data_IF_971690964247
#
_entry.id   IF_971690964247
#
_cell.length_a   1.000
_cell.length_b   1.000
_cell.length_c   1.000
_cell.angle_alpha   90.00
_cell.angle_beta   90.00
_cell.angle_gamma   90.00
#
_symmetry.space_group_name_H-M   'P 1'
#
loop_
_entity.id
_entity.type
_entity.pdbx_description
1 polymer ?
#
# COMPACT_ATOMS: atom_id res chain seq x y z
N UNK A 1 40.30 34.06 -13.21
CA UNK A 1 39.36 33.68 -14.16
C UNK A 1 38.79 32.34 -13.11
N UNK A 2 37.33 32.66 -12.98
CA UNK A 2 36.83 31.33 -12.25
C UNK A 2 35.63 30.93 -13.16
N UNK A 3 36.27 29.82 -13.72
CA UNK A 3 34.82 29.03 -14.25
C UNK A 3 33.93 28.53 -13.08
N UNK A 4 32.55 29.31 -13.47
CA UNK A 4 31.51 28.60 -12.60
C UNK A 4 31.29 27.18 -13.16
N UNK A 5 31.14 25.54 -12.50
CA UNK A 5 30.93 24.50 -13.02
C UNK A 5 29.09 24.82 -12.31
N UNK A 6 28.37 25.08 -13.73
CA UNK A 6 26.95 24.55 -13.35
C UNK A 6 26.48 23.24 -13.83
N UNK A 7 26.07 22.70 -12.73
CA UNK A 7 25.74 21.55 -12.46
C UNK A 7 24.20 21.34 -13.00
N UNK A 8 24.20 21.26 -13.94
CA UNK A 8 22.53 21.07 -14.46
C UNK A 8 22.12 19.82 -13.79
N UNK A 9 21.53 19.93 -13.00
CA UNK A 9 20.40 18.52 -13.00
C UNK A 9 19.43 18.15 -13.97
N UNK A 10 19.61 17.91 -14.55
CA UNK A 10 18.70 17.42 -15.58
C UNK A 10 17.49 16.42 -14.89
N UNK A 11 16.75 16.60 -14.44
CA UNK A 11 15.18 15.87 -14.10
C UNK A 11 15.16 15.37 -14.73
N UNK A 12 15.10 13.66 -15.86
CA UNK A 12 14.76 13.11 -16.30
C UNK A 12 13.62 13.20 -16.00
N UNK A 13 12.50 13.89 -16.26
CA UNK A 13 10.85 13.16 -16.45
C UNK A 13 10.56 12.24 -17.60
N UNK A 14 11.30 10.89 -17.04
CA UNK A 14 10.66 10.06 -18.09
C UNK A 14 9.29 9.58 -17.30
N UNK A 15 8.10 9.47 -18.50
CA UNK A 15 6.75 9.97 -18.17
C UNK A 15 7.07 8.15 -17.64
N UNK A 16 6.73 7.91 -16.68
CA UNK A 16 6.49 6.63 -15.76
C UNK A 16 5.29 6.37 -16.54
N UNK A 17 5.40 5.24 -17.56
CA UNK A 17 4.16 4.68 -18.30
C UNK A 17 3.95 3.09 -16.99
N UNK A 18 2.99 3.43 -15.89
CA UNK A 18 2.45 2.11 -15.18
C UNK A 18 2.77 0.88 -16.25
N UNK A 19 2.83 -0.09 -15.52
CA UNK A 19 2.46 -1.55 -15.95
C UNK A 19 1.42 -1.98 -15.58
N UNK A 20 0.48 -2.23 -16.27
CA UNK A 20 -0.81 -2.91 -15.88
C UNK A 20 -0.41 -4.25 -15.69
N UNK A 21 -0.51 -5.12 -14.37
CA UNK A 21 -0.29 -6.37 -14.45
C UNK A 21 -1.66 -7.39 -14.09
N UNK A 22 -2.06 -7.94 -14.86
CA UNK A 22 -3.58 -8.62 -14.69
C UNK A 22 -2.98 -9.98 -13.74
N UNK A 23 -3.64 -10.22 -12.41
CA UNK A 23 -3.51 -11.65 -11.80
C UNK A 23 -5.03 -12.06 -11.36
N UNK A 24 -4.69 -13.11 -11.47
CA UNK A 24 -6.23 -13.57 -10.99
C UNK A 24 -6.31 -14.41 -9.34
N UNK A 25 -6.86 -13.71 -8.71
CA UNK A 25 -7.20 -14.16 -7.59
C UNK A 25 -7.40 -15.43 -6.79
N UNK A 26 -8.29 -16.08 -7.59
CA UNK A 26 -8.30 -17.53 -7.14
C UNK A 26 -6.96 -18.66 -7.48
N UNK A 27 -5.68 -18.08 -8.25
CA UNK A 27 -4.47 -18.96 -8.12
C UNK A 27 -3.49 -17.52 -8.62
N UNK A 28 -3.00 -16.53 -8.04
CA UNK A 28 -1.88 -15.98 -8.12
C UNK A 28 -1.00 -16.33 -8.83
N UNK A 29 -0.34 -16.16 -9.70
CA UNK A 29 1.23 -16.33 -10.87
C UNK A 29 2.50 -15.84 -9.38
N UNK A 30 3.04 -16.94 -8.93
CA UNK A 30 4.24 -16.67 -7.90
C UNK A 30 5.12 -16.00 -8.53
N UNK A 31 5.31 -16.07 -9.78
CA UNK A 31 6.19 -14.95 -10.91
C UNK A 31 5.80 -13.44 -10.61
N UNK A 32 4.51 -13.52 -10.55
CA UNK A 32 3.95 -11.53 -11.00
C UNK A 32 4.37 -11.04 -9.83
N UNK A 33 3.45 -12.03 -8.41
CA UNK A 33 4.07 -11.51 -6.98
C UNK A 33 4.92 -11.31 -6.71
N UNK A 34 6.22 -12.00 -7.41
CA UNK A 34 6.98 -11.74 -6.87
C UNK A 34 8.11 -10.34 -7.73
N UNK A 35 7.46 -10.29 -8.63
CA UNK A 35 7.78 -8.83 -9.80
C UNK A 35 7.21 -7.67 -8.70
N UNK A 36 5.67 -8.19 -8.33
CA UNK A 36 4.95 -6.67 -7.98
C UNK A 36 6.09 -6.75 -6.57
N UNK A 37 6.20 -7.52 -5.75
CA UNK A 37 7.32 -7.74 -4.86
C UNK A 37 8.78 -7.03 -4.85
N UNK A 38 9.48 -7.07 -6.09
CA UNK A 38 10.49 -6.71 -5.76
C UNK A 38 10.27 -4.65 -6.71
N UNK A 39 9.43 -4.60 -7.31
CA UNK A 39 8.81 -3.38 -7.49
C UNK A 39 8.16 -2.38 -6.04
N UNK A 40 7.96 -3.02 -4.85
CA UNK A 40 7.76 -2.51 -3.39
C UNK A 40 9.25 -2.31 -3.04
N UNK A 41 10.26 -3.74 -3.00
CA UNK A 41 11.67 -3.31 -2.18
C UNK A 41 12.39 -2.35 -3.04
N UNK A 42 12.38 -1.89 -4.49
CA UNK A 42 12.87 -0.99 -5.29
C UNK A 42 12.32 0.34 -4.50
N UNK A 43 11.38 0.48 -3.75
CA UNK A 43 10.91 2.26 -3.45
C UNK A 43 9.46 2.22 -4.57
N UNK A 44 8.84 1.09 -5.18
CA UNK A 44 7.97 1.67 -6.32
C UNK A 44 6.71 1.91 -5.60
N UNK A 45 5.61 2.74 -6.70
CA UNK A 45 4.65 2.72 -5.39
C UNK A 45 3.09 1.92 -6.25
N UNK A 46 2.65 1.05 -5.95
CA UNK A 46 1.79 0.22 -6.52
C UNK A 46 0.35 0.22 -6.24
N UNK A 47 -0.68 -0.02 -6.99
CA UNK A 47 -2.01 0.50 -6.68
C UNK A 47 -2.26 -1.50 -6.85
N UNK A 48 -3.04 -1.79 -5.58
CA UNK A 48 -3.52 -3.36 -5.64
C UNK A 48 -4.96 -3.12 -5.21
N UNK A 49 -5.25 -4.70 -5.48
CA UNK A 49 -7.02 -5.05 -5.26
C UNK A 49 -6.57 -4.92 -4.00
N UNK A 50 -8.04 -5.01 -3.00
CA UNK A 50 -7.94 -5.12 -1.59
C UNK A 50 -10.01 -6.14 -1.47
N UNK A 51 -10.34 -6.47 -0.21
CA UNK A 51 -11.86 -7.08 -0.72
C UNK A 51 -12.73 -5.99 -0.60
N UNK A 52 -12.15 -4.21 -0.36
CA UNK A 52 -13.23 -3.47 -0.93
C UNK A 52 -13.12 -2.71 -1.45
N UNK A 53 -11.75 -1.91 -1.92
CA UNK A 53 -11.45 -1.11 -2.93
C UNK A 53 -10.17 -1.38 -3.56
N UNK A 54 -9.63 -0.65 -4.55
CA UNK A 54 -8.42 -0.53 -4.34
C UNK A 54 -7.64 0.71 -4.06
N UNK A 55 -6.34 0.81 -3.68
CA UNK A 55 -5.77 0.99 -2.15
C UNK A 55 -4.12 1.45 -3.36
N UNK A 56 -3.79 2.63 -3.18
CA UNK A 56 -2.48 2.50 -3.28
C UNK A 56 -1.43 1.81 -2.35
N UNK A 57 -0.38 1.61 -2.61
CA UNK A 57 0.55 0.75 -1.92
C UNK A 57 2.06 0.99 -1.50
N UNK A 58 2.84 0.65 -0.53
CA UNK A 58 4.46 0.84 -0.75
C UNK A 58 4.58 0.33 0.49
N UNK A 59 6.37 -0.45 0.49
CA UNK A 59 6.68 -0.65 1.62
C UNK A 59 6.47 0.41 2.50
N UNK A 60 6.66 0.14 4.01
CA UNK A 60 6.18 0.63 5.22
C UNK A 60 8.04 1.35 5.69
N UNK A 61 8.47 0.34 5.00
CA UNK A 61 10.29 1.24 5.59
C UNK A 61 11.08 2.23 4.31
N UNK A 62 9.97 2.15 3.61
CA UNK A 62 10.37 3.57 2.13
C UNK A 62 9.62 4.75 2.28
N UNK A 63 10.27 5.36 3.03
CA UNK A 63 10.16 7.21 3.93
C UNK A 63 9.72 7.60 2.51
N UNK A 64 9.99 7.82 1.10
CA UNK A 64 9.52 8.43 0.05
C UNK A 64 9.10 8.30 -0.22
N UNK A 65 8.24 6.93 -0.94
CA UNK A 65 7.26 6.50 -0.99
C UNK A 65 6.03 6.78 -0.17
N UNK A 66 6.09 6.52 1.41
CA UNK A 66 5.50 6.78 2.57
C UNK A 66 4.48 8.46 2.47
N UNK A 67 5.72 9.34 2.30
CA UNK A 67 5.34 10.47 1.73
C UNK A 67 4.70 10.99 0.90
N UNK A 68 5.39 10.29 -0.32
CA UNK A 68 4.41 10.58 -2.04
C UNK A 68 3.08 10.15 -1.86
N UNK A 69 2.66 9.21 -1.03
CA UNK A 69 1.24 8.29 -1.01
C UNK A 69 0.67 9.58 -0.29
N UNK A 70 1.06 9.91 0.90
CA UNK A 70 0.52 11.11 2.15
C UNK A 70 0.04 12.60 1.36
N UNK A 71 1.15 13.10 0.20
CA UNK A 71 1.02 13.89 -0.57
C UNK A 71 0.11 13.65 -1.61
N UNK A 72 -0.22 13.04 -2.31
CA UNK A 72 -0.97 12.36 -3.18
C UNK A 72 -2.82 12.75 -2.84
N UNK A 73 -2.77 12.82 -1.21
CA UNK A 73 -3.89 12.86 -0.47
C UNK A 73 -4.19 13.99 0.44
N UNK A 74 -3.33 15.00 -0.16
CA UNK A 74 -3.27 16.17 0.42
C UNK A 74 -3.43 15.94 2.09
N UNK A 75 -3.16 15.02 2.56
CA UNK A 75 -3.30 14.22 4.67
C UNK A 75 -1.85 14.67 4.83
N UNK A 76 -1.27 15.53 5.99
CA UNK A 76 -0.53 15.23 6.95
C UNK A 76 -0.39 14.19 6.97
N UNK A 77 0.75 13.52 7.29
CA UNK A 77 0.99 11.99 7.54
C UNK A 77 0.62 11.80 9.10
N UNK A 78 0.80 12.68 9.87
CA UNK A 78 0.53 13.01 11.23
C UNK A 78 -1.03 12.86 11.54
N UNK A 79 -1.99 13.09 10.61
CA UNK A 79 -3.22 13.24 10.44
C UNK A 79 -3.69 12.44 9.53
N UNK A 80 -3.21 11.66 8.82
CA UNK A 80 -3.82 10.47 7.60
C UNK A 80 -3.87 9.18 8.48
N UNK A 81 -5.48 8.48 8.09
CA UNK A 81 -5.58 7.52 8.12
C UNK A 81 -4.92 6.18 7.40
N UNK A 82 -4.23 6.01 7.33
CA UNK A 82 -2.70 4.93 6.84
C UNK A 82 -3.00 3.21 7.25
N UNK A 83 -3.50 3.04 6.93
CA UNK A 83 -3.36 1.65 7.61
C UNK A 83 -2.06 0.71 7.06
N UNK A 84 -1.97 -0.47 7.33
CA UNK A 84 -0.84 -1.58 7.18
C UNK A 84 -1.42 -2.86 6.86
N UNK A 85 -1.08 -3.69 5.58
CA UNK A 85 -1.56 -4.80 5.47
C UNK A 85 -0.14 -5.38 5.88
N UNK A 86 -1.26 -6.47 6.73
CA UNK A 86 -0.21 -7.29 7.29
C UNK A 86 -0.96 -8.94 6.55
N UNK A 87 0.29 -9.97 6.17
CA UNK A 87 -0.28 -11.35 5.91
C UNK A 87 -0.85 -12.21 6.76
N UNK A 88 -0.23 -12.09 8.22
CA UNK A 88 -0.83 -13.07 8.93
C UNK A 88 -0.46 -12.66 10.38
N UNK A 89 -1.24 -12.80 11.22
CA UNK A 89 -1.38 -12.59 12.71
C UNK A 89 -0.71 -12.44 13.45
N UNK A 90 1.00 -13.01 13.00
CA UNK A 90 2.25 -12.86 13.84
C UNK A 90 2.97 -11.74 13.45
N UNK A 91 2.98 -11.33 11.94
CA UNK A 91 3.08 -10.16 11.63
C UNK A 91 2.62 -9.21 12.28
N UNK A 92 1.40 -8.98 12.32
CA UNK A 92 0.99 -8.17 13.41
C UNK A 92 1.05 -7.74 14.56
N UNK A 93 1.30 -8.73 15.21
CA UNK A 93 2.09 -8.69 16.34
C UNK A 93 3.50 -8.26 16.62
N UNK A 94 4.36 -8.08 15.64
CA UNK A 94 5.57 -7.61 14.98
C UNK A 94 5.14 -5.88 15.35
N UNK A 95 4.24 -5.40 14.51
CA UNK A 95 3.80 -4.01 14.55
C UNK A 95 3.17 -3.71 15.34
N UNK A 96 1.66 -4.11 15.63
CA UNK A 96 1.25 -3.79 16.40
C UNK A 96 1.48 -4.43 18.32
N UNK A 97 0.77 -3.66 19.44
CA UNK A 97 0.94 -4.25 20.45
C UNK A 97 -0.87 -4.28 20.40
N UNK A 98 -1.01 -6.15 21.13
CA UNK A 98 -1.94 -7.18 21.23
C UNK A 98 -2.13 -7.34 22.81
N UNK A 99 -3.65 -7.44 23.39
CA UNK A 99 -3.74 -8.03 23.94
C UNK A 99 -4.53 -9.52 23.69
N UNK A 100 -4.47 -10.02 25.21
CA UNK A 100 -5.46 -11.76 24.18
C UNK A 100 -7.14 -11.14 23.90
N UNK A 101 -7.58 -9.73 24.37
CA UNK A 101 -8.83 -9.69 23.79
C UNK A 101 -8.80 -9.16 22.57
N UNK A 102 -7.68 -8.26 21.78
CA UNK A 102 -7.61 -7.76 20.92
C UNK A 102 -6.68 -8.92 19.68
N UNK A 103 -6.32 -9.84 20.56
CA UNK A 103 -6.12 -10.80 19.54
C UNK A 103 -7.13 -11.70 19.09
N UNK A 104 -8.18 -11.99 20.15
CA UNK A 104 -9.36 -12.82 19.75
C UNK A 104 -10.18 -12.36 18.90
N UNK A 105 -10.34 -10.66 19.02
CA UNK A 105 -10.74 -10.62 18.28
C UNK A 105 -10.39 -10.39 16.41
N UNK A 106 -9.12 -9.77 16.38
CA UNK A 106 -8.42 -10.20 15.14
C UNK A 106 -8.89 -11.52 14.70
N UNK A 107 -8.63 -12.72 15.56
CA UNK A 107 -8.02 -14.05 14.92
C UNK A 107 -9.82 -14.15 14.67
N UNK A 108 -10.59 -13.41 15.24
CA UNK A 108 -12.35 -14.02 14.38
C UNK A 108 -12.44 -13.05 13.18
N UNK A 109 -12.14 -12.29 13.06
CA UNK A 109 -12.46 -10.85 11.79
C UNK A 109 -11.51 -11.23 10.82
N UNK A 110 -10.39 -11.80 10.75
CA UNK A 110 -9.50 -11.68 9.85
C UNK A 110 -8.94 -12.86 9.19
N UNK A 111 -8.71 -13.14 8.08
CA UNK A 111 -9.01 -11.52 6.84
C UNK A 111 -10.31 -11.30 6.61
N UNK A 112 -10.57 -9.99 6.05
CA UNK A 112 -12.18 -9.03 6.01
C UNK A 112 -11.79 -7.95 6.45
N UNK A 113 -13.27 -7.27 5.66
CA UNK A 113 -12.62 -5.43 5.84
C UNK A 113 -12.76 -5.13 6.93
N UNK A 114 -12.12 -5.11 7.72
CA UNK A 114 -12.20 -4.97 9.36
C UNK A 114 -10.67 -3.85 9.18
N UNK A 115 -10.94 -2.42 9.73
CA UNK A 115 -9.24 -2.27 9.81
C UNK A 115 -9.11 -1.72 11.56
N UNK A 116 -8.27 -2.62 12.32
CA UNK A 116 -8.15 -2.17 13.67
C UNK A 116 -7.38 -1.36 14.50
N UNK A 117 -7.58 -0.59 15.03
CA UNK A 117 -6.56 0.53 15.46
C UNK A 117 -6.15 0.11 16.98
N UNK A 118 -5.32 -0.23 16.88
CA UNK A 118 -4.10 -0.97 17.59
C UNK A 118 -2.71 0.12 18.50
N UNK A 119 -2.31 -0.23 18.92
CA UNK A 119 -0.96 0.60 19.53
C UNK A 119 0.43 -0.20 18.89
N UNK A 120 1.04 1.14 18.21
CA UNK A 120 2.45 0.91 17.69
C UNK A 120 3.37 0.05 18.76
N UNK A 121 3.72 -1.06 17.92
CA UNK A 121 5.19 -1.78 18.38
C UNK A 121 6.04 -0.60 18.28
N UNK A 122 7.09 -0.93 19.02
CA UNK A 122 8.84 -0.34 19.02
C UNK A 122 9.56 -0.80 17.43
N UNK A 123 8.76 -1.87 16.67
CA UNK A 123 9.55 -2.03 15.33
C UNK A 123 9.30 -1.12 14.26
N UNK A 124 7.76 -0.78 14.48
CA UNK A 124 7.34 0.81 13.72
C UNK A 124 8.64 1.62 13.10
N UNK A 125 8.66 1.73 11.63
CA UNK A 125 9.41 2.69 10.93
C UNK A 125 9.53 4.17 11.42
N UNK A 126 10.77 4.85 11.87
CA UNK A 126 11.06 5.85 12.57
C UNK A 126 9.84 7.23 12.26
N UNK A 127 9.78 7.12 10.76
CA UNK A 127 8.51 7.93 10.36
C UNK A 127 7.17 7.77 11.01
N UNK A 128 6.62 6.55 11.71
CA UNK A 128 5.82 6.25 12.34
C UNK A 128 6.09 6.07 13.66
N UNK A 129 7.35 6.38 14.45
CA UNK A 129 7.64 6.54 15.76
C UNK A 129 6.66 7.37 16.44
N UNK A 130 5.82 8.81 16.29
CA UNK A 130 5.57 9.21 16.88
C UNK A 130 4.10 9.31 16.77
N UNK A 131 3.66 8.27 15.94
CA UNK A 131 1.88 8.27 16.06
C UNK A 131 1.52 6.69 17.00
N UNK A 132 0.98 6.97 17.92
CA UNK A 132 0.23 6.19 19.30
C UNK A 132 -0.01 4.84 18.97
N UNK A 133 -1.00 5.56 17.65
CA UNK A 133 -1.62 4.02 17.25
C UNK A 133 -1.45 3.73 15.59
N UNK A 134 -1.56 2.67 15.44
CA UNK A 134 -1.53 2.42 13.86
C UNK A 134 -2.76 1.34 13.22
N UNK A 135 -3.60 1.94 12.12
CA UNK A 135 -4.33 0.85 11.39
C UNK A 135 -3.84 -0.36 10.82
N UNK A 136 -4.43 -1.30 10.92
CA UNK A 136 -3.88 -2.68 10.95
C UNK A 136 -5.20 -3.28 9.80
N UNK A 137 -4.79 -4.04 8.99
CA UNK A 137 -5.80 -4.53 7.82
C UNK A 137 -5.43 -6.02 7.25
N UNK A 138 -5.77 -7.15 7.41
CA UNK A 138 -5.51 -8.23 6.41
C UNK A 138 -6.83 -8.61 5.58
N UNK A 139 -6.75 -8.04 4.26
CA UNK A 139 -7.90 -7.99 3.46
C UNK A 139 -8.34 -9.65 3.15
N UNK A 140 -9.03 -9.74 2.79
CA UNK A 140 -9.38 -11.23 2.24
C UNK A 140 -9.66 -10.99 0.74
N UNK A 141 -8.42 -11.28 0.36
CA UNK A 141 -8.00 -10.82 -1.07
C UNK A 141 -6.26 -11.41 -1.32
N UNK A 142 -6.53 -12.74 -2.06
CA UNK A 142 -5.22 -13.71 -1.80
C UNK A 142 -4.05 -12.84 -2.81
N UNK A 143 -4.29 -11.58 -3.77
CA UNK A 143 -3.30 -11.43 -4.72
C UNK A 143 -2.39 -10.39 -3.20
N UNK A 144 -3.40 -9.91 -2.63
CA UNK A 144 -2.50 -8.80 -1.91
C UNK A 144 -1.92 -9.81 -0.54
N UNK A 145 -2.59 -10.47 -0.20
CA UNK A 145 -1.99 -11.10 1.27
C UNK A 145 -0.44 -11.84 0.67
N UNK A 146 -0.39 -11.96 -0.73
CA UNK A 146 0.48 -13.14 -0.53
C UNK A 146 1.96 -11.79 -1.77
N UNK A 147 1.46 -10.93 -2.43
CA UNK A 147 2.35 -9.61 -2.46
C UNK A 147 3.10 -9.15 -0.93
N UNK A 148 2.20 -9.03 -0.03
CA UNK A 148 2.77 -8.54 1.38
C UNK A 148 3.88 -10.00 2.10
N UNK A 149 3.19 -11.20 1.92
CA UNK A 149 4.27 -12.31 2.33
C UNK A 149 5.56 -12.25 1.47
N UNK A 150 5.30 -11.85 0.52
CA UNK A 150 6.67 -11.70 -0.82
C UNK A 150 7.52 -11.01 -0.18
N UNK A 151 6.64 -9.37 0.05
CA UNK A 151 7.62 -8.54 0.32
C UNK A 151 8.03 -8.78 1.72
N UNK A 152 8.28 -9.50 2.74
CA UNK A 152 8.24 -9.67 4.18
C UNK A 152 8.08 -8.65 5.45
N UNK A 153 7.29 -7.60 4.30
CA UNK A 153 7.21 -6.15 5.64
C UNK A 153 5.81 -6.16 5.38
N UNK A 154 5.05 -5.05 6.01
CA UNK A 154 3.68 -4.73 6.18
C UNK A 154 3.85 -4.05 5.19
N UNK A 155 2.68 -3.42 4.10
CA UNK A 155 2.22 -3.00 3.58
C UNK A 155 1.66 -1.64 3.90
N UNK A 156 2.09 -0.15 3.83
CA UNK A 156 1.73 0.92 3.80
C UNK A 156 0.16 1.45 2.74
N UNK A 157 -1.31 1.24 3.29
CA UNK A 157 -1.78 1.50 2.16
C UNK A 157 -2.71 2.55 2.11
N UNK A 158 -3.46 3.10 1.30
CA UNK A 158 -4.21 4.22 0.88
C UNK A 158 -5.43 3.97 0.31
N UNK A 159 -6.19 3.77 0.64
CA UNK A 159 -7.52 3.87 -0.67
C UNK A 159 -7.44 4.77 -1.59
N UNK A 160 -8.23 4.17 -2.96
CA UNK A 160 -8.44 5.32 -4.07
C UNK A 160 -9.75 6.03 -3.65
N UNK A 161 -9.88 7.59 -4.13
CA UNK A 161 -11.27 8.38 -4.00
C UNK A 161 -11.12 9.33 -5.31
N UNK A 162 -12.18 9.22 -6.08
CA UNK A 162 -12.27 9.86 -7.09
C UNK A 162 -12.27 10.93 -7.14
N UNK A 163 -13.13 12.08 -6.05
CA UNK A 163 -13.14 13.17 -5.34
C UNK A 163 -13.86 13.64 -4.29
N UNK A 164 -14.02 14.34 -3.27
CA UNK A 164 -14.33 14.80 -1.79
C UNK A 164 -15.84 14.88 -2.60
N UNK A 165 -16.42 15.27 -3.32
CA UNK A 165 -17.70 15.56 -3.62
C UNK A 165 -18.84 14.01 -4.16
N UNK A 166 -18.07 13.33 -5.01
CA UNK A 166 -18.83 11.90 -4.79
C UNK A 166 -17.94 10.87 -4.44
N UNK A 167 -18.61 10.11 -3.64
CA UNK A 167 -18.21 8.25 -2.83
C UNK A 167 -17.98 7.87 -4.08
N UNK A 168 -17.67 7.34 -5.02
CA UNK A 168 -17.49 6.66 -5.79
C UNK A 168 -15.98 6.19 -5.91
N UNK A 169 -16.24 4.76 -5.45
CA UNK A 169 -14.83 4.18 -5.22
C UNK A 169 -14.25 3.75 -7.03
N UNK A 170 -13.38 3.86 -7.61
CA UNK A 170 -13.10 3.38 -8.49
C UNK A 170 -12.65 1.84 -8.49
N UNK A 171 -13.40 1.27 -9.34
CA UNK A 171 -13.26 -0.50 -9.24
C UNK A 171 -12.46 -1.07 -10.31
N UNK A 172 -12.24 -0.61 -11.62
CA UNK A 172 -12.60 -0.84 -12.81
C UNK A 172 -10.95 -0.37 -12.79
N UNK A 173 -9.52 -1.36 -12.88
CA UNK A 173 -8.22 -1.14 -13.28
C UNK A 173 -7.73 -0.73 -14.32
N UNK A 174 -8.47 -1.01 -15.04
CA UNK A 174 -7.99 0.15 -16.52
C UNK A 174 -8.69 1.57 -16.41
N UNK A 175 -9.80 1.68 -15.62
CA UNK A 175 -9.75 3.23 -15.66
C UNK A 175 -9.03 3.68 -14.31
N UNK A 176 -8.32 3.13 -13.31
CA UNK A 176 -7.09 3.07 -12.17
C UNK A 176 -5.99 3.92 -13.06
N UNK A 177 -5.32 2.70 -13.90
CA UNK A 177 -4.31 2.92 -14.80
C UNK A 177 -4.76 4.46 -15.66
N UNK A 178 -5.59 4.38 -16.47
CA UNK A 178 -5.95 5.91 -17.23
C UNK A 178 -5.63 6.95 -16.12
N UNK A 179 -6.54 6.72 -15.02
CA UNK A 179 -6.11 8.01 -13.70
C UNK A 179 -4.95 8.14 -13.10
N UNK A 180 -4.12 7.11 -12.93
CA UNK A 180 -3.56 6.64 -11.83
C UNK A 180 -2.36 6.70 -12.02
N UNK A 181 -2.34 5.85 -13.34
CA UNK A 181 -0.56 5.29 -13.70
C UNK A 181 0.35 5.91 -14.30
N UNK A 182 -0.04 7.23 -14.46
CA UNK A 182 1.36 7.99 -14.34
C UNK A 182 2.15 8.68 -13.00
N UNK A 183 1.59 8.23 -12.28
CA UNK A 183 1.80 8.57 -10.45
C UNK A 183 2.44 7.37 -10.05
N UNK A 184 2.12 5.88 -10.28
CA UNK A 184 2.64 4.72 -9.80
C UNK A 184 3.69 3.78 -10.61
N UNK A 185 4.21 2.91 -10.67
CA UNK A 185 5.21 2.03 -11.06
C UNK A 185 4.44 1.18 -11.61
N UNK A 186 3.54 0.26 -11.28
CA UNK A 186 2.36 -0.54 -11.50
C UNK A 186 0.86 -0.80 -10.71
N UNK A 187 0.22 -1.14 -11.88
CA UNK A 187 -1.38 -1.10 -11.23
C UNK A 187 -1.67 -2.81 -10.94
N UNK A 188 -1.99 -3.13 -10.38
CA UNK A 188 -2.31 -4.65 -10.27
C UNK A 188 -4.17 -4.73 -10.90
N UNK A 189 -4.22 -5.34 -11.73
CA UNK A 189 -5.38 -5.64 -12.11
C UNK A 189 -6.04 -7.08 -11.47
N UNK A 190 -6.71 -6.92 -10.42
CA UNK A 190 -7.37 -8.59 -9.48
C UNK A 190 -8.54 -8.77 -10.17
N UNK A 191 -9.08 -8.30 -11.41
CA UNK A 191 -10.46 -8.88 -12.23
C UNK A 191 -11.50 -8.88 -10.63
N UNK A 192 -11.80 -7.54 -10.26
CA UNK A 192 -12.76 -7.36 -9.00
C UNK A 192 -14.44 -7.71 -9.93
N UNK A 193 -14.63 -9.20 -9.18
CA UNK A 193 -16.20 -9.61 -9.72
C UNK A 193 -17.00 -8.83 -8.43
N UNK A 194 -17.58 -7.87 -9.04
CA UNK A 194 -18.73 -7.36 -7.99
C UNK A 194 -19.64 -8.23 -7.71
N UNK A 195 -19.93 -8.36 -6.27
CA UNK A 195 -20.56 -9.63 -5.93
C UNK A 195 -21.31 -8.70 -5.00
#
# INVERSE_FOLDING_TARGET
MFAGFFCIFVVRFEIIKSMLIKIYNDNPNPNQIRHVAEVLRNGGIIIVPTDTVYAFGCDIFNSAAVEFISKLKNKDLRKSELSFICHEISQISEYAKLDDDSFKLIKKNLPGPFTFILNGSSRLPKLFKNKKTVGIRMPDNKITLQIVRELGNPMMTSSIFVDDATTEYITDPELIDEKYGHQVDLVVDGQFERR
#
